data_IF_896281709081
#
_entry.id   IF_896281709081
#
_cell.length_a   1.000
_cell.length_b   1.000
_cell.length_c   1.000
_cell.angle_alpha   90.00
_cell.angle_beta   90.00
_cell.angle_gamma   90.00
#
_symmetry.space_group_name_H-M   'P 1'
#
loop_
_entity.id
_entity.type
_entity.pdbx_description
1 polymer ?
#
# COMPACT_ATOMS: atom_id res chain seq x y z
N UNK A 1 -45.94 -3.97 -9.71
CA UNK A 1 -44.63 -3.96 -9.16
C UNK A 1 -44.52 -3.03 -9.31
N UNK A 2 -43.80 -1.47 -8.29
CA UNK A 2 -43.99 -0.16 -8.56
C UNK A 2 -42.65 -0.17 -8.29
N UNK A 3 -41.74 0.73 -9.36
CA UNK A 3 -40.16 0.96 -8.72
C UNK A 3 -39.86 2.43 -8.36
N UNK A 4 -39.28 2.65 -7.66
CA UNK A 4 -38.84 3.78 -6.74
C UNK A 4 -37.37 4.37 -7.55
N UNK A 5 -37.37 5.65 -8.15
CA UNK A 5 -36.10 6.10 -8.38
C UNK A 5 -35.45 6.70 -6.81
N UNK A 6 -34.25 6.29 -6.57
CA UNK A 6 -33.80 6.48 -5.46
C UNK A 6 -32.14 7.80 -5.74
N UNK A 7 -32.60 8.77 -6.14
CA UNK A 7 -31.39 9.78 -5.94
C UNK A 7 -32.39 10.99 -6.89
N UNK A 8 -31.38 11.82 -7.56
CA UNK A 8 -31.90 13.00 -7.73
C UNK A 8 -32.05 12.57 -9.09
N UNK A 9 -33.16 12.89 -10.14
CA UNK A 9 -33.70 12.67 -11.32
C UNK A 9 -32.89 13.42 -12.47
N UNK A 10 -32.33 14.57 -11.54
CA UNK A 10 -31.55 15.35 -12.11
C UNK A 10 -29.93 15.45 -12.70
N UNK A 11 -29.53 14.14 -12.19
CA UNK A 11 -28.28 14.02 -11.87
C UNK A 11 -28.03 13.35 -13.46
N UNK A 12 -26.67 13.81 -14.19
CA UNK A 12 -26.51 13.15 -15.32
C UNK A 12 -25.28 12.62 -15.06
N UNK A 13 -25.15 11.38 -15.29
CA UNK A 13 -24.05 10.18 -15.14
C UNK A 13 -22.90 10.89 -15.97
N UNK A 14 -21.79 11.19 -16.01
CA UNK A 14 -20.71 11.44 -16.79
C UNK A 14 -20.11 10.45 -17.30
N UNK A 15 -20.03 10.21 -18.21
CA UNK A 15 -19.03 9.09 -18.93
C UNK A 15 -17.72 9.36 -19.16
N UNK A 16 -16.84 8.65 -19.05
CA UNK A 16 -15.34 9.30 -19.81
C UNK A 16 -15.29 9.38 -20.98
N UNK A 17 -14.82 10.55 -21.96
CA UNK A 17 -14.68 10.90 -22.54
C UNK A 17 -14.55 10.96 -23.90
N UNK A 18 -13.13 10.41 -23.39
CA UNK A 18 -11.77 9.31 -24.69
C UNK A 18 -11.98 7.91 -24.77
N UNK A 19 -11.83 7.45 -25.21
CA UNK A 19 -11.40 5.79 -25.84
C UNK A 19 -10.17 5.71 -25.26
N UNK A 20 -10.44 4.20 -25.10
CA UNK A 20 -8.50 3.37 -24.38
C UNK A 20 -8.86 2.03 -25.38
N UNK A 21 -7.91 2.48 -26.53
CA UNK A 21 -7.83 0.82 -27.36
C UNK A 21 -7.17 0.38 -27.36
N UNK A 22 -6.63 -1.12 -27.23
CA UNK A 22 -5.53 -1.80 -27.34
C UNK A 22 -5.06 -1.93 -28.52
N UNK A 23 -3.48 -1.48 -28.71
CA UNK A 23 -3.14 -1.57 -30.23
C UNK A 23 -2.04 -3.06 -30.47
N UNK A 24 -1.29 -3.79 -29.13
CA UNK A 24 -1.12 -4.95 -29.04
C UNK A 24 -1.22 -5.45 -28.01
N UNK A 25 -1.00 -7.52 -28.04
CA UNK A 25 -1.16 -7.85 -27.14
C UNK A 25 0.10 -8.78 -27.36
N UNK A 26 0.76 -9.76 -26.47
CA UNK A 26 2.02 -9.84 -26.31
C UNK A 26 3.06 -9.76 -27.69
N UNK A 27 2.92 -8.37 -28.09
CA UNK A 27 3.87 -7.91 -29.41
C UNK A 27 3.58 -8.04 -30.86
N UNK A 28 1.64 -8.79 -30.87
CA UNK A 28 1.09 -8.66 -31.68
C UNK A 28 0.03 -7.50 -31.78
N UNK A 29 0.38 -7.21 -33.61
CA UNK A 29 -0.67 -5.92 -33.57
C UNK A 29 -2.34 -6.49 -33.73
N UNK A 30 -3.07 -5.90 -32.42
CA UNK A 30 -4.48 -6.23 -33.19
C UNK A 30 -5.15 -6.18 -34.38
N UNK A 31 -5.90 -6.95 -34.47
CA UNK A 31 -6.66 -6.58 -36.30
C UNK A 31 -5.75 -6.90 -37.22
N UNK A 32 -4.55 -7.71 -37.23
CA UNK A 32 -4.09 -8.25 -38.31
C UNK A 32 -3.78 -9.74 -38.32
N UNK A 33 -4.73 -10.27 -37.54
CA UNK A 33 -4.90 -11.88 -37.35
C UNK A 33 -5.73 -11.91 -36.18
N UNK A 34 -6.80 -12.97 -36.39
CA UNK A 34 -7.28 -13.22 -34.86
C UNK A 34 -6.34 -14.04 -34.17
N UNK A 35 -6.19 -13.16 -33.09
CA UNK A 35 -5.14 -13.64 -32.48
C UNK A 35 -5.92 -14.40 -31.39
N UNK A 36 -5.35 -15.63 -31.81
CA UNK A 36 -5.68 -16.91 -30.82
C UNK A 36 -4.66 -17.10 -29.66
N UNK A 37 -4.32 -16.08 -28.92
CA UNK A 37 -3.35 -16.23 -28.45
C UNK A 37 -4.09 -16.31 -26.80
N UNK A 38 -3.69 -17.79 -26.27
CA UNK A 38 -4.40 -18.30 -25.29
C UNK A 38 -3.54 -17.87 -23.94
N UNK A 39 -4.22 -17.11 -23.18
CA UNK A 39 -3.68 -16.13 -22.08
C UNK A 39 -4.16 -17.70 -21.39
N UNK A 40 -3.04 -17.87 -20.24
CA UNK A 40 -3.06 -19.47 -19.33
C UNK A 40 -2.46 -18.98 -18.08
N UNK A 41 -3.08 -19.81 -16.78
CA UNK A 41 -2.30 -19.51 -15.59
C UNK A 41 -0.71 -19.63 -15.58
N UNK A 42 0.02 -18.96 -14.58
CA UNK A 42 0.96 -18.49 -14.81
C UNK A 42 2.11 -17.96 -16.45
N UNK A 43 1.12 -17.89 -17.09
CA UNK A 43 2.07 -16.77 -18.74
C UNK A 43 1.91 -15.49 -17.98
N UNK A 44 2.44 -14.78 -18.93
CA UNK A 44 2.88 -13.46 -18.92
C UNK A 44 2.23 -12.86 -19.75
N UNK A 45 1.74 -12.12 -20.05
CA UNK A 45 0.79 -11.00 -21.07
C UNK A 45 1.43 -9.30 -20.92
N UNK A 46 1.40 -9.26 -21.62
CA UNK A 46 2.24 -7.63 -22.29
C UNK A 46 1.11 -6.81 -23.19
N UNK A 47 0.63 -6.05 -22.73
CA UNK A 47 -1.13 -5.19 -23.51
C UNK A 47 -0.06 -3.68 -23.75
N UNK A 48 -0.24 -2.86 -25.10
CA UNK A 48 -0.02 -1.91 -25.44
C UNK A 48 -1.15 -1.30 -26.01
N UNK A 49 -1.42 -0.38 -25.34
CA UNK A 49 -3.00 0.66 -25.70
C UNK A 49 -2.35 2.40 -26.01
N UNK A 50 -3.35 2.79 -26.86
CA UNK A 50 -3.67 4.52 -26.84
C UNK A 50 -5.05 5.20 -26.38
N UNK A 51 -4.30 6.44 -26.08
CA UNK A 51 -6.19 7.01 -25.76
C UNK A 51 -6.01 7.98 -26.82
N UNK A 52 -7.16 7.75 -27.46
CA UNK A 52 -7.89 8.67 -28.27
C UNK A 52 -9.02 9.07 -28.39
N UNK A 53 -9.21 10.04 -29.17
CA UNK A 53 -10.47 11.23 -29.05
C UNK A 53 -11.73 10.15 -30.08
N UNK A 54 -12.71 10.86 -30.14
CA UNK A 54 -14.26 10.36 -31.19
C UNK A 54 -13.53 10.10 -32.50
N UNK A 55 -12.69 10.88 -33.02
CA UNK A 55 -12.12 10.60 -34.47
C UNK A 55 -11.31 9.02 -34.50
N UNK A 56 -10.76 8.99 -33.45
CA UNK A 56 -9.69 7.92 -33.12
C UNK A 56 -8.83 8.33 -33.33
N UNK A 57 -7.67 9.65 -33.10
CA UNK A 57 -6.84 10.80 -32.73
C UNK A 57 -6.03 10.53 -31.88
N UNK A 58 -4.58 10.45 -31.52
CA UNK A 58 -4.41 9.54 -30.37
C UNK A 58 -4.27 11.55 -29.46
N UNK A 59 -4.14 10.83 -28.09
CA UNK A 59 -4.06 12.32 -27.50
C UNK A 59 -2.49 12.29 -26.78
N UNK A 60 -2.01 12.83 -27.82
CA UNK A 60 -0.58 13.07 -27.53
C UNK A 60 -0.02 14.18 -25.87
N UNK A 61 -1.05 14.56 -25.62
CA UNK A 61 -1.37 15.35 -24.40
C UNK A 61 -1.71 15.24 -23.40
N UNK A 62 -2.23 13.59 -23.39
CA UNK A 62 -2.79 12.74 -22.13
C UNK A 62 -1.65 12.32 -21.59
N UNK A 63 -1.26 12.79 -20.79
CA UNK A 63 -0.60 12.52 -18.98
C UNK A 63 -0.81 11.84 -17.85
N UNK A 64 -1.13 10.47 -17.39
CA UNK A 64 -1.76 10.48 -16.47
C UNK A 64 -1.18 8.54 -15.90
N UNK A 65 -2.44 8.28 -15.44
CA UNK A 65 -2.75 6.77 -15.21
C UNK A 65 -3.83 6.19 -15.70
N UNK A 66 -3.52 4.99 -16.15
CA UNK A 66 -4.46 3.65 -16.25
C UNK A 66 -4.36 2.75 -15.51
N UNK A 67 -5.86 2.33 -15.11
CA UNK A 67 -5.94 1.22 -14.44
C UNK A 67 -6.57 0.08 -15.70
N UNK A 68 -5.87 -1.33 -15.09
CA UNK A 68 -5.67 -2.17 -16.41
C UNK A 68 -6.76 -3.26 -15.46
N UNK A 69 -7.88 -4.01 -15.60
CA UNK A 69 -8.68 -5.00 -14.90
C UNK A 69 -8.85 -6.25 -16.24
N UNK A 70 -7.86 -7.34 -15.90
CA UNK A 70 -8.59 -8.35 -16.17
C UNK A 70 -9.35 -9.28 -15.86
N UNK A 71 -10.10 -9.59 -16.64
CA UNK A 71 -11.66 -10.51 -16.22
C UNK A 71 -11.67 -11.63 -16.91
N UNK A 72 -11.81 -12.87 -16.27
CA UNK A 72 -11.93 -14.53 -16.95
C UNK A 72 -13.31 -14.35 -17.86
N UNK A 73 -13.19 -15.32 -17.90
CA UNK A 73 -14.47 -15.72 -19.24
C UNK A 73 -15.82 -15.98 -18.58
N UNK A 74 -17.14 -15.56 -19.06
CA UNK A 74 -18.38 -15.41 -18.88
C UNK A 74 -18.71 -16.86 -17.31
N UNK A 75 -19.17 -16.32 -16.88
CA UNK A 75 -19.89 -17.70 -15.95
C UNK A 75 -21.20 -17.38 -15.80
N UNK A 76 -22.15 -18.70 -15.75
CA UNK A 76 -23.69 -18.75 -15.46
C UNK A 76 -23.85 -18.74 -14.26
N UNK A 77 -24.74 -17.56 -13.83
CA UNK A 77 -25.53 -17.55 -12.35
C UNK A 77 -26.69 -17.98 -12.94
N UNK A 78 -27.73 -18.65 -11.58
CA UNK A 78 -28.85 -18.63 -11.58
C UNK A 78 -29.37 -17.25 -9.96
N UNK A 79 -30.43 -17.16 -10.58
CA UNK A 79 -31.30 -16.33 -9.96
C UNK A 79 -31.80 -17.29 -8.29
N UNK A 80 -31.68 -16.85 -7.23
CA UNK A 80 -32.61 -17.49 -5.88
C UNK A 80 -34.07 -17.39 -6.30
N UNK A 81 -34.37 -18.89 -6.43
CA UNK A 81 -36.19 -19.27 -6.32
C UNK A 81 -36.47 -18.56 -4.70
N UNK A 82 -36.36 -17.71 -4.34
CA UNK A 82 -36.97 -17.28 -2.92
C UNK A 82 -38.04 -17.19 -2.65
N UNK A 83 -39.41 -17.49 -3.17
CA UNK A 83 -40.85 -17.66 -3.62
C UNK A 83 -41.34 -19.30 -3.99
N UNK A 84 -40.39 -19.72 -4.48
CA UNK A 84 -40.42 -21.16 -4.62
C UNK A 84 -41.66 -21.28 -6.53
N UNK A 85 -41.90 -20.22 -7.11
CA UNK A 85 -42.26 -20.11 -8.05
C UNK A 85 -41.84 -20.87 -9.44
N UNK A 86 -40.89 -21.66 -9.24
CA UNK A 86 -39.92 -21.90 -10.31
C UNK A 86 -39.75 -21.14 -11.56
N UNK A 87 -39.12 -20.01 -10.82
CA UNK A 87 -39.12 -18.56 -12.05
C UNK A 87 -37.15 -18.32 -11.68
N UNK A 88 -36.85 -19.19 -11.32
CA UNK A 88 -35.29 -19.02 -11.73
C UNK A 88 -34.90 -18.75 -12.84
N UNK A 89 -34.01 -17.93 -13.19
CA UNK A 89 -33.07 -17.60 -14.48
C UNK A 89 -31.95 -17.74 -14.62
N UNK A 90 -31.33 -17.86 -15.55
CA UNK A 90 -30.05 -18.30 -15.65
C UNK A 90 -29.59 -16.93 -16.38
N UNK A 91 -28.41 -16.58 -16.12
CA UNK A 91 -27.38 -15.11 -16.68
C UNK A 91 -26.03 -15.45 -16.74
N UNK A 92 -25.51 -14.43 -17.85
CA UNK A 92 -24.14 -14.69 -17.83
C UNK A 92 -23.35 -13.55 -17.35
N UNK A 93 -22.81 -13.48 -16.32
CA UNK A 93 -21.66 -12.86 -15.70
C UNK A 93 -20.71 -12.99 -15.84
N UNK A 94 -19.28 -11.78 -15.97
CA UNK A 94 -17.77 -11.53 -16.31
C UNK A 94 -17.47 -10.89 -14.87
N UNK A 95 -17.38 -11.65 -13.74
CA UNK A 95 -16.95 -10.76 -12.65
C UNK A 95 -15.58 -11.23 -11.99
N UNK A 96 -15.00 -12.65 -12.44
CA UNK A 96 -13.80 -12.87 -12.13
C UNK A 96 -12.88 -12.44 -12.47
N UNK A 97 -12.12 -11.81 -11.39
CA UNK A 97 -11.23 -10.64 -11.74
C UNK A 97 -9.55 -11.66 -11.80
N UNK A 98 -8.90 -11.76 -12.94
CA UNK A 98 -7.60 -12.09 -13.02
C UNK A 98 -6.19 -11.55 -12.96
N UNK A 99 -6.60 -10.46 -13.00
CA UNK A 99 -5.55 -9.55 -12.59
C UNK A 99 -6.01 -8.05 -12.75
N UNK A 100 -5.46 -7.04 -11.70
CA UNK A 100 -5.95 -5.72 -11.75
C UNK A 100 -4.06 -4.92 -11.39
N UNK A 101 -4.17 -4.23 -12.16
CA UNK A 101 -3.13 -3.43 -12.23
C UNK A 101 -2.97 -1.49 -12.77
N UNK A 102 -1.53 -0.73 -12.19
CA UNK A 102 -2.11 0.24 -12.52
C UNK A 102 -0.43 0.60 -13.67
N UNK A 103 -0.88 1.36 -15.16
CA UNK A 103 0.61 1.61 -15.50
C UNK A 103 0.42 3.46 -15.84
N UNK A 104 1.59 4.09 -15.77
CA UNK A 104 1.37 5.14 -16.50
C UNK A 104 1.31 5.23 -17.64
N UNK A 105 0.65 6.75 -18.23
CA UNK A 105 0.37 6.72 -19.33
C UNK A 105 0.96 8.07 -19.68
N UNK A 106 1.96 7.68 -21.08
CA UNK A 106 2.92 9.08 -21.58
C UNK A 106 2.46 9.29 -22.74
N UNK A 107 2.39 10.53 -23.45
CA UNK A 107 1.83 10.67 -24.22
C UNK A 107 0.41 10.13 -25.26
N UNK A 108 -0.51 9.94 -24.56
CA UNK A 108 -1.68 8.74 -24.58
C UNK A 108 -1.51 7.57 -25.29
N UNK A 109 0.01 6.90 -24.41
CA UNK A 109 0.05 5.44 -24.89
C UNK A 109 0.81 4.96 -23.35
N UNK A 110 0.16 3.78 -23.24
CA UNK A 110 0.57 3.22 -22.21
C UNK A 110 1.11 1.08 -22.32
N UNK A 111 2.21 0.95 -21.80
CA UNK A 111 2.65 0.18 -22.20
C UNK A 111 2.16 -1.01 -20.41
N UNK A 112 1.96 -2.14 -20.54
CA UNK A 112 2.05 -3.10 -19.16
C UNK A 112 1.97 -4.47 -19.33
N UNK A 113 3.13 -4.77 -18.46
CA UNK A 113 3.32 -6.42 -18.57
C UNK A 113 3.08 -7.00 -16.92
N UNK A 114 2.36 -8.25 -16.99
CA UNK A 114 1.81 -8.71 -15.68
C UNK A 114 1.88 -10.71 -16.18
N UNK A 115 2.07 -11.54 -14.88
CA UNK A 115 1.65 -12.38 -14.67
C UNK A 115 0.65 -13.37 -14.58
N UNK A 116 -0.08 -13.57 -15.06
CA UNK A 116 -1.37 -14.61 -14.17
C UNK A 116 -0.93 -15.26 -13.38
N UNK A 117 -2.04 -15.12 -12.08
CA UNK A 117 -2.04 -16.33 -11.16
C UNK A 117 -2.09 -18.00 -11.61
N UNK A 118 -1.81 -18.63 -10.64
CA UNK A 118 -1.80 -20.10 -10.94
C UNK A 118 -3.73 -20.33 -10.30
N UNK A 119 -4.03 -19.56 -9.99
CA UNK A 119 -5.37 -20.02 -9.62
C UNK A 119 -6.28 -19.67 -10.49
N UNK A 120 -6.39 -19.83 -12.24
CA UNK A 120 -7.80 -19.56 -13.14
C UNK A 120 -8.24 -20.56 -13.21
N UNK A 121 -9.42 -20.79 -13.76
CA UNK A 121 -10.47 -21.66 -14.35
C UNK A 121 -10.17 -21.95 -15.51
N UNK A 122 -9.54 -23.31 -15.75
CA UNK A 122 -8.31 -24.03 -16.80
C UNK A 122 -9.90 -24.21 -18.02
N UNK A 123 -10.82 -24.17 -18.11
CA UNK A 123 -11.52 -24.16 -19.27
C UNK A 123 -11.32 -22.89 -19.44
N UNK A 124 -11.45 -22.73 -21.26
CA UNK A 124 -10.99 -21.85 -22.04
C UNK A 124 -12.51 -21.57 -22.45
N UNK A 125 -12.23 -19.55 -22.64
CA UNK A 125 -13.07 -18.94 -22.74
C UNK A 125 -12.98 -17.52 -23.15
N UNK A 126 -14.05 -16.97 -23.67
CA UNK A 126 -12.88 -15.37 -24.23
C UNK A 126 -13.17 -14.66 -22.89
N UNK A 127 -11.79 -14.20 -22.36
CA UNK A 127 -11.61 -12.94 -21.53
C UNK A 127 -11.95 -11.18 -21.98
N UNK A 128 -11.74 -11.35 -21.36
CA UNK A 128 -12.24 -9.19 -20.78
C UNK A 128 -11.16 -8.38 -20.04
N UNK A 129 -10.40 -7.66 -20.92
CA UNK A 129 -9.69 -6.14 -20.39
C UNK A 129 -10.54 -5.30 -20.55
N UNK A 130 -10.42 -4.25 -19.48
CA UNK A 130 -11.56 -3.26 -18.77
C UNK A 130 -10.44 -1.98 -18.65
N UNK A 131 -10.36 -1.07 -18.83
CA UNK A 131 -9.55 0.16 -19.13
C UNK A 131 -10.08 0.98 -18.46
N UNK A 132 -9.17 2.68 -17.54
CA UNK A 132 -10.30 3.40 -17.23
C UNK A 132 -8.46 4.05 -16.79
N UNK A 133 -8.97 5.22 -17.44
CA UNK A 133 -7.31 6.60 -17.87
C UNK A 133 -7.80 7.28 -17.01
N UNK A 134 -6.98 8.38 -16.30
CA UNK A 134 -6.90 9.89 -15.77
C UNK A 134 -6.05 10.25 -16.22
N UNK A 135 -5.92 11.40 -16.35
CA UNK A 135 -4.99 12.66 -16.28
C UNK A 135 -5.97 13.86 -15.86
N UNK A 136 -5.71 14.49 -15.08
CA UNK A 136 -5.89 15.84 -14.34
C UNK A 136 -7.40 16.07 -14.55
N UNK A 137 -8.01 16.39 -15.26
CA UNK A 137 -9.45 16.56 -14.92
C UNK A 137 -10.36 16.17 -16.58
N UNK A 138 -9.13 14.86 -17.06
CA UNK A 138 -10.06 14.20 -17.78
C UNK A 138 -10.01 12.47 -17.81
N UNK A 139 -10.59 11.86 -18.53
CA UNK A 139 -10.31 10.65 -18.29
C UNK A 139 -10.78 9.51 -19.68
N UNK A 140 -10.70 8.68 -19.35
CA UNK A 140 -10.93 7.95 -20.88
C UNK A 140 -10.98 6.56 -20.34
N UNK A 141 -12.02 5.43 -21.46
CA UNK A 141 -12.36 3.99 -20.61
C UNK A 141 -12.40 3.53 -22.22
N UNK A 142 -11.94 1.84 -21.87
CA UNK A 142 -12.17 1.52 -23.12
C UNK A 142 -12.48 -0.56 -22.47
N UNK A 143 -12.62 -1.14 -23.52
CA UNK A 143 -12.08 -2.52 -23.70
C UNK A 143 -11.29 -3.72 -24.33
N UNK A 144 -11.69 -4.59 -24.05
CA UNK A 144 -10.84 -5.61 -25.24
C UNK A 144 -11.45 -7.07 -24.96
N UNK A 145 -11.54 -7.76 -26.08
CA UNK A 145 -12.42 -8.86 -25.55
C UNK A 145 -12.12 -10.13 -26.98
N UNK A 146 -10.88 -9.68 -27.58
CA UNK A 146 -10.41 -10.68 -28.82
C UNK A 146 -9.28 -11.32 -28.51
N UNK A 147 -9.04 -12.18 -27.21
CA UNK A 147 -8.58 -13.19 -26.68
C UNK A 147 -8.95 -14.20 -26.12
N UNK A 148 -8.46 -14.92 -25.68
CA UNK A 148 -9.11 -16.48 -25.09
C UNK A 148 -7.91 -16.68 -23.71
N UNK A 149 -8.88 -16.84 -22.98
CA UNK A 149 -8.20 -17.26 -21.50
C UNK A 149 -8.26 -18.90 -20.68
N UNK A 150 -7.37 -19.56 -20.53
CA UNK A 150 -7.59 -20.76 -20.36
C UNK A 150 -6.13 -21.59 -20.16
N UNK A 151 -6.49 -22.70 -19.79
CA UNK A 151 -5.44 -23.92 -19.38
C UNK A 151 -4.30 -23.53 -18.51
N UNK A 152 -3.20 -23.93 -18.60
CA UNK A 152 -1.72 -23.79 -17.53
C UNK A 152 -0.84 -23.97 -18.58
N UNK A 153 0.39 -23.05 -18.24
CA UNK A 153 1.37 -23.00 -19.21
C UNK A 153 2.38 -23.90 -18.03
N UNK A 154 2.94 -25.07 -18.91
CA UNK A 154 3.91 -26.54 -18.23
C UNK A 154 4.91 -26.34 -18.87
N UNK A 155 5.12 -25.08 -18.71
CA UNK A 155 6.58 -24.88 -18.83
C UNK A 155 7.51 -23.68 -17.99
N UNK A 156 6.26 -23.41 -17.14
CA UNK A 156 7.12 -22.26 -15.93
C UNK A 156 7.19 -23.41 -15.19
N UNK A 157 8.36 -23.66 -14.57
CA UNK A 157 9.13 -24.25 -13.52
C UNK A 157 8.62 -23.43 -11.90
N UNK A 158 7.55 -23.94 -11.17
CA UNK A 158 7.36 -23.28 -10.17
C UNK A 158 8.26 -23.66 -8.77
N UNK A 159 8.75 -22.70 -8.28
CA UNK A 159 9.75 -22.10 -7.29
C UNK A 159 8.95 -22.18 -5.79
N UNK A 160 9.38 -22.63 -4.91
CA UNK A 160 8.62 -22.31 -4.14
C UNK A 160 9.64 -21.21 -3.20
N UNK A 161 9.04 -19.99 -3.49
CA UNK A 161 10.03 -18.42 -3.37
C UNK A 161 8.23 -18.30 -1.71
N UNK A 162 8.30 -17.51 -1.40
CA UNK A 162 7.71 -16.41 -0.35
C UNK A 162 7.45 -15.13 -0.22
N UNK A 163 6.50 -14.71 -0.43
CA UNK A 163 6.52 -12.81 -0.54
C UNK A 163 7.58 -12.26 0.73
N UNK A 164 8.78 -11.39 0.94
CA UNK A 164 9.26 -10.61 1.77
C UNK A 164 8.53 -9.27 2.36
N UNK A 165 7.52 -9.32 3.43
CA UNK A 165 7.10 -8.34 3.94
C UNK A 165 7.38 -7.68 5.19
N UNK A 166 7.88 -6.06 4.45
CA UNK A 166 7.98 -5.18 5.54
C UNK A 166 6.60 -4.65 5.81
N UNK A 167 6.23 -4.76 7.30
CA UNK A 167 5.14 -4.15 7.26
C UNK A 167 5.43 -3.16 9.02
N UNK A 168 4.84 -1.74 8.55
CA UNK A 168 4.76 -0.67 9.71
C UNK A 168 3.85 -0.08 9.89
N UNK A 169 3.27 0.73 10.79
CA UNK A 169 2.04 1.93 10.82
C UNK A 169 2.90 3.00 10.09
N UNK A 170 2.17 3.52 9.64
CA UNK A 170 2.20 5.13 8.91
C UNK A 170 2.98 5.00 8.12
N UNK A 171 4.48 4.82 8.72
CA UNK A 171 5.66 5.24 7.51
C UNK A 171 7.08 4.31 8.07
N UNK A 172 7.68 4.26 7.25
CA UNK A 172 9.06 3.22 7.44
C UNK A 172 10.17 3.46 8.79
N UNK A 173 9.21 4.56 9.54
CA UNK A 173 10.36 5.15 10.90
C UNK A 173 9.66 4.31 11.92
N UNK A 174 8.52 3.62 11.48
CA UNK A 174 7.56 3.45 12.76
C UNK A 174 8.27 1.87 13.15
N UNK A 175 8.28 1.82 14.44
CA UNK A 175 9.02 0.59 15.27
C UNK A 175 8.34 -0.38 16.04
N UNK A 176 8.26 -1.59 16.00
CA UNK A 176 7.20 -2.34 16.67
C UNK A 176 7.00 -1.76 18.10
N UNK A 177 6.05 -1.31 18.43
CA UNK A 177 5.53 -1.42 19.89
C UNK A 177 5.45 0.04 19.60
N UNK A 178 5.41 1.05 18.77
CA UNK A 178 5.62 2.14 18.81
C UNK A 178 4.17 3.01 19.13
N UNK A 179 4.31 4.61 19.43
CA UNK A 179 2.99 5.05 19.53
C UNK A 179 2.16 5.57 17.89
N UNK A 180 1.08 5.69 18.29
CA UNK A 180 0.04 6.04 17.05
C UNK A 180 -1.08 6.68 17.56
N UNK A 181 -1.76 7.41 16.67
CA UNK A 181 -3.40 8.30 17.02
C UNK A 181 -4.25 7.00 16.98
N UNK A 182 -5.70 7.83 16.77
CA UNK A 182 -6.92 6.36 16.34
C UNK A 182 -6.83 6.14 15.03
N UNK A 183 -6.40 6.67 14.18
CA UNK A 183 -6.47 6.63 12.85
C UNK A 183 -4.96 6.69 12.12
N UNK A 184 -4.41 5.59 12.69
CA UNK A 184 -3.24 5.42 11.63
C UNK A 184 -3.47 4.43 10.59
N UNK A 185 -2.52 4.57 9.58
CA UNK A 185 -2.20 3.72 8.01
C UNK A 185 -1.77 2.38 8.57
N UNK A 186 -1.88 1.26 8.42
CA UNK A 186 -1.19 0.81 8.10
C UNK A 186 -0.28 0.47 6.44
N UNK A 187 1.30 0.32 6.48
CA UNK A 187 2.10 0.98 5.42
C UNK A 187 2.98 -0.24 5.42
N UNK A 188 2.94 -0.93 4.68
CA UNK A 188 3.95 -2.29 3.84
C UNK A 188 4.79 -2.27 2.71
N UNK A 189 5.25 -2.45 2.54
CA UNK A 189 6.41 -2.63 1.19
C UNK A 189 6.56 -4.64 1.21
N UNK A 190 6.82 -4.78 0.14
CA UNK A 190 6.05 -6.46 -0.50
C UNK A 190 7.22 -6.44 -1.71
N UNK A 191 7.83 -7.47 -1.46
CA UNK A 191 8.55 -8.20 -2.56
C UNK A 191 8.54 -9.71 -2.77
N UNK A 192 8.59 -10.34 -3.86
CA UNK A 192 9.21 -11.65 -4.08
C UNK A 192 10.08 -11.74 -5.55
N UNK A 193 10.70 -12.92 -5.58
CA UNK A 193 11.27 -13.41 -6.63
C UNK A 193 10.23 -12.81 -7.92
N UNK A 194 9.21 -13.50 -7.77
CA UNK A 194 7.93 -13.49 -8.15
C UNK A 194 7.02 -12.65 -8.06
N UNK A 195 5.77 -12.68 -9.08
CA UNK A 195 4.67 -11.17 -8.87
C UNK A 195 4.16 -11.96 -8.02
N UNK A 196 3.82 -11.03 -7.22
CA UNK A 196 2.37 -10.79 -5.94
C UNK A 196 0.92 -10.98 -6.37
N UNK A 197 0.21 -11.99 -5.79
CA UNK A 197 -1.12 -12.39 -6.44
C UNK A 197 -1.84 -11.09 -5.84
N UNK A 198 -2.15 -10.06 -6.50
CA UNK A 198 -3.22 -9.10 -6.25
C UNK A 198 -4.43 -9.17 -6.81
N UNK A 199 -4.79 -10.64 -6.70
CA UNK A 199 -6.02 -10.49 -7.04
C UNK A 199 -6.74 -12.19 -6.14
N UNK A 200 -7.82 -11.96 -5.69
CA UNK A 200 -8.22 -12.76 -4.56
C UNK A 200 -9.57 -13.41 -5.46
N UNK A 201 -8.80 -14.95 -5.98
CA UNK A 201 -10.13 -15.53 -6.92
C UNK A 201 -10.66 -16.57 -6.55
N UNK A 202 -11.38 -16.11 -5.57
CA UNK A 202 -12.44 -16.71 -4.39
C UNK A 202 -12.02 -18.15 -3.41
N UNK A 203 -10.51 -18.19 -3.72
CA UNK A 203 -10.21 -18.95 -2.64
C UNK A 203 -9.01 -19.13 -2.36
N UNK A 204 -9.52 -17.55 -1.30
CA UNK A 204 -8.61 -17.56 -0.26
C UNK A 204 -7.50 -17.02 0.28
N UNK A 205 -6.58 -16.56 -1.53
CA UNK A 205 -5.55 -15.66 -1.77
C UNK A 205 -5.43 -14.72 -1.69
N UNK A 206 -6.67 -13.69 -0.81
CA UNK A 206 -6.58 -12.17 -0.82
C UNK A 206 -4.88 -11.75 -0.27
N UNK A 207 -4.95 -10.84 0.12
CA UNK A 207 -4.16 -9.93 0.55
C UNK A 207 -5.12 -9.75 1.98
N UNK A 208 -4.64 -9.94 2.76
CA UNK A 208 -5.37 -9.97 4.47
C UNK A 208 -4.71 -9.50 5.26
N UNK A 209 -5.21 -8.40 6.08
CA UNK A 209 -5.00 -7.46 7.04
C UNK A 209 -5.79 -8.33 8.49
N UNK A 210 -5.55 -8.78 9.24
CA UNK A 210 -6.32 -8.96 10.58
C UNK A 210 -5.74 -8.28 11.88
N UNK A 211 -7.07 -7.07 12.91
CA UNK A 211 -6.34 -6.53 13.70
C UNK A 211 -7.43 -6.99 14.72
N UNK A 212 -5.97 -7.46 15.92
CA UNK A 212 -6.15 -7.83 17.26
C UNK A 212 -6.71 -9.17 17.04
N UNK A 213 -7.64 -9.96 16.27
CA UNK A 213 -8.17 -11.26 15.96
C UNK A 213 -9.04 -11.46 14.69
N UNK A 214 -8.78 -12.49 14.72
CA UNK A 214 -9.82 -13.40 13.21
C UNK A 214 -10.98 -12.65 13.19
N UNK A 215 -11.65 -12.18 13.88
CA UNK A 215 -13.17 -11.56 13.44
C UNK A 215 -12.91 -9.89 12.80
N UNK A 216 -11.53 -9.58 13.03
CA UNK A 216 -11.44 -7.81 12.60
C UNK A 216 -10.58 -8.31 11.00
N UNK A 217 -11.05 -8.58 9.65
CA UNK A 217 -10.10 -9.12 8.77
C UNK A 217 -10.60 -7.73 7.75
N UNK A 218 -9.46 -7.89 6.89
CA UNK A 218 -9.51 -6.82 5.97
C UNK A 218 -9.05 -7.44 4.63
N UNK A 219 -9.61 -7.04 3.57
CA UNK A 219 -9.15 -7.44 2.18
C UNK A 219 -8.77 -6.01 1.31
N UNK A 220 -7.15 -6.16 1.18
CA UNK A 220 -6.28 -5.07 0.68
C UNK A 220 -5.92 -5.04 -0.60
N UNK A 221 -6.88 -6.02 -1.30
CA UNK A 221 -6.06 -6.00 -2.66
C UNK A 221 -5.99 -4.88 -3.48
N UNK A 222 -7.33 -4.16 -2.96
CA UNK A 222 -7.36 -2.58 -3.92
C UNK A 222 -6.56 -1.55 -3.30
N UNK A 223 -5.47 -2.25 -2.36
CA UNK A 223 -4.64 -1.10 -1.88
C UNK A 223 -3.19 -1.30 -1.93
N UNK A 224 -2.91 -2.39 -2.94
CA UNK A 224 -1.74 -3.02 -3.36
C UNK A 224 -1.45 -1.69 -4.78
N UNK A 225 -0.28 -1.44 -4.48
CA UNK A 225 0.11 -0.67 -5.69
C UNK A 225 1.36 -1.46 -5.91
N UNK A 226 1.55 -1.76 -7.37
CA UNK A 226 2.81 -2.69 -7.71
C UNK A 226 3.72 -1.07 -8.06
N UNK A 227 4.90 -1.78 -7.96
CA UNK A 227 5.98 -0.72 -8.04
C UNK A 227 6.38 -0.80 -9.66
N UNK A 228 6.20 0.77 -10.25
CA UNK A 228 6.52 1.22 -11.26
C UNK A 228 8.14 0.31 -12.12
N UNK A 229 9.24 0.20 -11.65
CA UNK A 229 10.40 -0.16 -11.91
C UNK A 229 10.73 -1.64 -11.37
N UNK A 230 9.71 -2.43 -10.42
CA UNK A 230 9.88 -3.69 -10.44
C UNK A 230 8.45 -4.26 -9.88
N UNK A 231 7.92 -5.14 -10.84
CA UNK A 231 6.42 -5.77 -11.24
C UNK A 231 6.39 -6.74 -9.76
N UNK A 232 7.36 -7.41 -9.58
CA UNK A 232 7.21 -8.51 -8.30
C UNK A 232 7.34 -7.44 -7.03
N UNK A 233 7.31 -6.31 -7.03
CA UNK A 233 7.42 -5.51 -5.27
C UNK A 233 5.90 -4.71 -5.34
N UNK A 234 5.72 -4.03 -4.55
CA UNK A 234 4.81 -3.02 -4.46
C UNK A 234 4.55 -2.34 -2.89
N UNK A 235 3.75 -1.74 -2.78
CA UNK A 235 3.08 -0.90 -1.64
C UNK A 235 1.90 -1.14 -1.12
N UNK A 236 1.53 -1.37 0.29
CA UNK A 236 -0.03 -1.19 0.49
C UNK A 236 -0.21 -0.14 1.69
N UNK A 237 -1.10 0.56 1.31
CA UNK A 237 -1.48 1.54 2.55
C UNK A 237 -2.94 1.41 2.55
N UNK A 238 -3.20 1.35 3.75
CA UNK A 238 -4.80 1.12 4.37
C UNK A 238 -5.34 1.86 5.51
N UNK A 239 -6.16 2.74 5.21
CA UNK A 239 -6.60 3.84 6.67
C UNK A 239 -7.17 3.22 7.29
N UNK A 240 -6.71 2.88 8.95
CA UNK A 240 -7.96 2.94 9.95
C UNK A 240 -8.33 3.93 10.46
N UNK A 241 -9.53 3.80 11.41
CA UNK A 241 -10.26 5.02 11.71
C UNK A 241 -11.05 4.28 12.84
N UNK A 242 -11.02 5.31 13.91
CA UNK A 242 -11.21 5.36 15.20
C UNK A 242 -11.11 4.02 16.55
N UNK A 243 -9.75 3.69 16.08
CA UNK A 243 -8.92 2.31 16.58
C UNK A 243 -9.27 2.63 18.69
N UNK A 244 -9.58 1.89 19.13
CA UNK A 244 -9.73 2.18 20.33
C UNK A 244 -8.21 1.95 21.32
N UNK A 245 -7.96 2.97 22.28
CA UNK A 245 -6.68 3.64 23.05
C UNK A 245 -6.69 1.63 23.60
N UNK A 246 -5.07 1.78 23.32
CA UNK A 246 -4.52 0.58 23.64
C UNK A 246 -3.78 -0.29 23.43
N UNK A 247 -3.26 -1.23 23.62
CA UNK A 247 -2.31 -2.28 22.54
C UNK A 247 -3.13 -3.36 21.52
N UNK A 248 -2.47 -2.75 20.57
CA UNK A 248 -3.15 -4.00 19.30
C UNK A 248 -2.10 -4.37 18.67
N UNK A 249 -2.55 -5.46 17.62
CA UNK A 249 -1.11 -6.21 17.25
C UNK A 249 -1.99 -6.40 15.92
N UNK A 250 -1.28 -6.27 14.71
CA UNK A 250 -1.78 -6.20 13.42
C UNK A 250 -0.82 -6.93 13.12
N UNK A 251 -1.86 -8.25 12.04
CA UNK A 251 -0.65 -9.26 11.44
C UNK A 251 -1.23 -8.84 9.51
N UNK A 252 -0.26 -9.14 8.61
CA UNK A 252 -0.70 -8.86 7.04
C UNK A 252 -0.14 -10.29 6.44
N UNK A 253 -1.13 -10.80 5.78
CA UNK A 253 -0.68 -11.84 4.80
C UNK A 253 -1.17 -11.63 3.25
N UNK A 254 0.11 -12.09 2.81
CA UNK A 254 0.55 -11.91 1.20
C UNK A 254 0.92 -13.03 0.72
N UNK A 255 0.07 -13.37 -0.69
CA UNK A 255 0.45 -14.31 -1.09
C UNK A 255 1.23 -14.24 -3.07
N UNK A 256 2.22 -14.81 -3.27
CA UNK A 256 2.69 -14.81 -4.61
C UNK A 256 1.64 -15.82 -5.86
N UNK A 257 1.72 -14.97 -6.85
CA UNK A 257 1.33 -16.41 -8.15
C UNK A 257 1.24 -17.53 -8.45
N UNK A 258 2.17 -18.15 -7.49
CA UNK A 258 2.15 -19.58 -7.04
C UNK A 258 1.51 -20.21 -6.06
N UNK A 259 0.60 -18.85 -5.09
CA UNK A 259 -0.03 -19.88 -3.98
C UNK A 259 1.22 -20.05 -2.92
N UNK A 260 2.13 -19.31 -2.65
CA UNK A 260 3.06 -19.50 -1.54
C UNK A 260 2.57 -18.19 -0.98
N UNK A 261 2.11 -18.34 0.58
CA UNK A 261 2.01 -17.33 1.13
C UNK A 261 3.31 -16.81 2.78
N UNK A 262 3.19 -15.38 2.93
CA UNK A 262 3.89 -15.18 4.03
C UNK A 262 3.38 -14.55 4.84
N UNK A 263 3.41 -14.36 6.39
CA UNK A 263 2.66 -13.64 7.41
C UNK A 263 3.54 -12.80 8.10
N UNK A 264 3.31 -11.76 8.15
CA UNK A 264 4.06 -10.72 9.43
C UNK A 264 3.02 -9.90 10.60
N UNK A 265 3.45 -10.02 11.69
CA UNK A 265 3.28 -8.99 12.50
C UNK A 265 4.12 -8.13 12.85
N UNK A 266 3.04 -6.99 13.39
CA UNK A 266 3.21 -5.71 13.80
C UNK A 266 2.27 -5.77 15.46
N UNK A 267 3.35 -5.13 16.04
CA UNK A 267 2.57 -4.65 17.27
C UNK A 267 2.30 -2.95 17.57
N UNK A 268 1.50 -2.17 17.88
CA UNK A 268 1.57 -0.60 18.15
C UNK A 268 0.54 -0.23 19.46
N UNK A 269 0.77 0.91 19.75
CA UNK A 269 0.01 1.26 21.13
C UNK A 269 -1.03 2.77 20.57
N UNK A 270 -2.03 2.58 20.50
CA UNK A 270 -3.28 3.24 20.05
C UNK A 270 -3.10 4.55 21.56
N UNK A 271 -2.91 5.56 21.28
CA UNK A 271 -3.74 7.04 21.81
C UNK A 271 -4.10 7.93 21.42
N UNK A 272 -5.34 8.23 21.66
CA UNK A 272 -6.22 9.35 21.39
C UNK A 272 -5.96 10.52 21.58
N UNK A 273 -5.66 11.39 20.18
CA UNK A 273 -5.43 12.43 19.75
C UNK A 273 -6.04 13.59 20.91
N UNK A 274 -7.78 13.15 20.98
CA UNK A 274 -8.68 14.23 21.42
C UNK A 274 -8.54 14.05 23.17
N UNK A 275 -7.67 13.45 23.63
CA UNK A 275 -7.15 13.57 25.00
C UNK A 275 -6.24 13.86 25.46
N UNK A 276 -5.34 14.78 24.80
CA UNK A 276 -3.93 15.03 24.60
C UNK A 276 -2.98 14.38 23.96
N UNK A 277 -1.81 15.33 23.81
CA UNK A 277 -0.75 14.81 23.26
C UNK A 277 0.29 13.88 23.95
N UNK A 278 0.80 13.04 23.66
CA UNK A 278 1.95 11.79 24.11
C UNK A 278 3.12 11.34 23.25
N UNK A 279 4.23 12.02 24.10
CA UNK A 279 5.29 11.82 23.77
C UNK A 279 6.20 10.86 24.59
N UNK A 280 6.64 10.09 23.54
CA UNK A 280 7.84 9.39 23.94
C UNK A 280 9.31 9.37 23.70
N UNK A 281 9.81 9.30 24.56
CA UNK A 281 11.30 9.67 24.23
C UNK A 281 12.00 8.59 24.41
N UNK A 282 12.83 7.86 23.42
CA UNK A 282 13.68 6.79 23.82
C UNK A 282 14.93 6.95 22.83
N UNK A 283 16.13 6.32 23.51
CA UNK A 283 17.61 6.10 23.05
C UNK A 283 18.04 5.02 22.82
N UNK A 284 18.53 4.55 21.84
CA UNK A 284 19.52 3.31 21.30
C UNK A 284 21.13 3.44 20.61
N UNK A 285 21.71 2.71 20.78
CA UNK A 285 22.25 2.35 21.92
C UNK A 285 21.96 2.93 23.61
N UNK A 286 21.93 2.17 24.53
CA UNK A 286 21.88 2.58 26.28
C UNK A 286 22.23 1.43 26.66
N UNK A 287 23.22 1.18 27.95
CA UNK A 287 24.56 2.31 27.62
C UNK A 287 25.22 2.28 25.84
N UNK A 288 26.00 3.80 26.03
CA UNK A 288 26.64 3.63 24.64
C UNK A 288 27.87 4.04 24.69
N UNK A 289 28.82 4.08 23.81
CA UNK A 289 30.06 4.29 23.44
C UNK A 289 31.19 5.52 22.64
N UNK A 290 29.98 4.83 21.55
CA UNK A 290 30.39 6.08 20.19
C UNK A 290 29.47 6.75 20.44
N UNK A 291 28.33 6.53 19.87
CA UNK A 291 27.29 7.03 19.69
C UNK A 291 25.85 6.23 20.42
N UNK A 292 24.70 7.37 19.70
CA UNK A 292 23.18 6.69 20.61
C UNK A 292 22.32 7.63 19.68
N UNK A 293 20.91 6.73 19.01
CA UNK A 293 19.90 7.17 18.49
C UNK A 293 19.30 7.66 19.15
N UNK A 294 18.56 9.16 19.09
CA UNK A 294 17.08 9.40 20.23
C UNK A 294 16.30 9.62 18.84
N UNK A 295 15.05 9.12 19.47
CA UNK A 295 14.04 9.14 19.04
C UNK A 295 12.76 9.50 19.80
N UNK A 296 11.75 10.40 19.00
CA UNK A 296 10.55 10.81 20.06
C UNK A 296 9.32 10.31 19.24
N UNK A 297 8.68 9.95 19.80
CA UNK A 297 7.38 8.66 19.19
C UNK A 297 5.84 10.19 19.75
N UNK A 298 5.20 10.60 18.93
CA UNK A 298 3.76 10.91 19.57
C UNK A 298 2.42 10.81 18.50
N UNK A 299 1.69 11.19 18.80
CA UNK A 299 0.37 10.67 18.24
C UNK A 299 -0.26 11.65 17.62
N UNK A 300 0.16 12.88 17.16
CA UNK A 300 -0.03 13.76 16.07
C UNK A 300 0.22 13.86 14.78
N UNK A 301 -0.78 13.24 13.84
CA UNK A 301 -0.11 12.61 12.64
C UNK A 301 -0.12 14.19 11.88
N UNK A 302 -0.76 15.64 11.70
CA UNK A 302 -1.11 16.34 11.44
C UNK A 302 -0.10 17.74 11.84
N UNK A 303 0.60 17.39 12.91
CA UNK A 303 1.29 18.81 13.46
C UNK A 303 2.32 18.64 12.57
N UNK A 304 2.78 20.02 12.35
CA UNK A 304 4.31 20.73 12.29
C UNK A 304 5.21 20.86 13.36
N UNK A 305 6.06 19.49 13.85
CA UNK A 305 6.63 19.84 14.49
C UNK A 305 7.72 20.58 14.86
N UNK A 306 8.07 21.64 15.53
CA UNK A 306 9.36 22.39 15.78
C UNK A 306 10.41 21.55 17.17
N UNK A 307 11.22 21.19 16.87
CA UNK A 307 11.78 19.83 18.27
C UNK A 307 13.32 20.58 18.87
N UNK A 308 13.29 20.88 20.04
CA UNK A 308 14.85 21.42 20.61
C UNK A 308 15.26 20.28 21.48
N UNK A 309 16.33 19.67 21.00
CA UNK A 309 16.85 18.32 21.69
C UNK A 309 17.65 19.11 22.99
N UNK A 310 17.47 18.87 24.55
CA UNK A 310 17.96 19.50 25.23
C UNK A 310 18.98 18.60 26.26
N UNK A 311 20.15 18.16 26.34
CA UNK A 311 21.22 16.86 26.91
C UNK A 311 21.56 17.61 28.33
N UNK A 312 21.28 17.14 29.21
CA UNK A 312 21.98 17.67 30.59
C UNK A 312 22.46 17.08 32.02
N UNK A 313 23.18 17.00 32.15
CA UNK A 313 24.57 16.12 33.35
C UNK A 313 23.04 15.89 34.82
N UNK A 314 23.46 15.45 35.52
CA UNK A 314 22.88 14.89 36.87
C UNK A 314 22.56 15.98 37.84
N UNK A 315 23.53 17.56 37.72
CA UNK A 315 23.56 18.70 37.88
C UNK A 315 22.47 19.81 37.51
N UNK A 316 22.37 19.27 36.24
CA UNK A 316 20.98 20.12 35.81
C UNK A 316 21.68 20.81 34.63
N UNK A 317 23.18 20.83 34.46
CA UNK A 317 23.95 21.92 33.98
C UNK A 317 23.55 21.04 32.14
N UNK A 318 23.29 22.25 31.40
CA UNK A 318 23.22 21.70 30.35
C UNK A 318 24.28 21.50 29.64
N UNK A 319 24.41 20.43 28.58
CA UNK A 319 25.53 19.98 27.70
C UNK A 319 25.52 20.15 26.37
N UNK A 320 24.20 20.08 25.89
CA UNK A 320 23.81 20.28 24.11
C UNK A 320 22.12 20.72 24.37
N UNK A 321 22.30 22.05 23.38
CA UNK A 321 20.97 22.14 22.94
C UNK A 321 20.95 21.79 21.38
N UNK A 322 20.34 21.03 20.82
CA UNK A 322 20.12 21.24 19.17
C UNK A 322 18.57 21.13 18.60
N UNK A 323 18.32 22.30 17.84
CA UNK A 323 17.01 22.10 17.17
C UNK A 323 16.85 21.71 15.59
N UNK A 324 15.92 21.08 15.98
CA UNK A 324 15.82 19.69 14.47
C UNK A 324 14.91 20.71 13.70
N UNK A 325 14.87 20.39 12.77
CA UNK A 325 14.38 20.86 11.69
C UNK A 325 12.79 20.75 11.56
N UNK A 326 11.82 20.82 11.64
CA UNK A 326 10.59 20.66 11.49
C UNK A 326 10.50 19.34 10.86
N UNK A 327 9.39 18.16 11.23
CA UNK A 327 8.75 17.18 11.05
C UNK A 327 7.43 17.35 10.72
N UNK A 328 6.92 17.05 9.55
CA UNK A 328 5.66 17.48 9.01
C UNK A 328 4.86 15.63 8.62
N UNK A 329 3.95 15.34 9.18
CA UNK A 329 2.97 14.31 8.86
C UNK A 329 3.69 12.73 9.13
N UNK A 330 4.34 12.92 10.42
CA UNK A 330 5.24 11.93 10.93
C UNK A 330 4.55 11.83 12.04
N UNK A 331 5.34 10.03 12.95
CA UNK A 331 4.38 10.02 14.28
C UNK A 331 5.84 9.84 14.94
N UNK A 332 6.76 10.34 14.14
CA UNK A 332 8.24 10.02 14.87
C UNK A 332 9.09 11.08 14.46
N UNK A 333 9.99 11.47 15.37
CA UNK A 333 11.18 12.84 15.38
C UNK A 333 12.36 11.96 15.63
N UNK A 334 13.02 11.88 14.37
CA UNK A 334 14.60 11.59 14.84
C UNK A 334 14.47 10.16 13.39
N UNK A 335 15.86 9.21 13.56
CA UNK A 335 16.76 9.39 14.98
C UNK A 335 17.92 10.38 14.94
N UNK A 336 17.95 10.89 15.70
CA UNK A 336 18.55 11.93 15.61
C UNK A 336 20.17 11.31 16.42
N UNK A 337 21.36 11.21 15.76
CA UNK A 337 22.86 10.65 16.39
C UNK A 337 23.55 11.85 17.04
N UNK A 338 23.26 11.19 18.37
CA UNK A 338 24.36 12.05 19.03
C UNK A 338 25.86 10.90 19.38
N UNK A 339 26.75 11.49 19.53
CA UNK A 339 28.19 10.83 19.50
C UNK A 339 28.63 11.17 21.18
N UNK A 340 27.88 11.60 22.14
CA UNK A 340 28.20 11.86 23.11
C UNK A 340 29.14 13.18 23.65
N UNK A 341 29.57 13.93 22.56
CA UNK A 341 30.33 15.40 22.72
C UNK A 341 29.21 16.34 23.49
N UNK A 342 29.98 17.70 24.09
CA UNK A 342 29.38 18.74 24.31
C UNK A 342 28.94 19.34 22.68
N UNK A 343 28.29 20.67 23.14
CA UNK A 343 28.10 21.42 22.21
C UNK A 343 29.75 22.47 21.66
N UNK A 344 30.55 22.07 22.15
CA UNK A 344 31.85 22.31 21.73
C UNK A 344 32.85 21.92 21.97
N UNK A 345 32.03 20.15 21.40
CA UNK A 345 32.86 18.86 20.69
C UNK A 345 33.70 18.27 21.69
N UNK A 346 33.68 18.46 23.12
CA UNK A 346 34.37 17.79 23.88
C UNK A 346 33.72 16.69 24.46
N UNK A 347 34.37 15.61 24.77
CA UNK A 347 33.47 13.98 24.91
C UNK A 347 33.48 13.70 26.27
N UNK A 348 32.18 13.86 26.87
CA UNK A 348 31.70 13.42 27.53
C UNK A 348 32.68 12.55 28.23
N UNK A 349 32.52 12.39 29.86
CA UNK A 349 33.29 11.32 30.62
C UNK A 349 32.18 10.61 30.90
N UNK A 350 32.63 8.71 31.43
CA UNK A 350 31.74 8.24 31.52
C UNK A 350 30.37 8.30 32.78
N UNK A 351 29.43 7.89 32.77
CA UNK A 351 28.30 8.65 33.77
C UNK A 351 27.09 8.24 33.03
N UNK A 352 26.15 9.23 33.75
CA UNK A 352 24.55 9.12 33.65
C UNK A 352 24.62 10.36 33.20
N UNK A 353 23.62 10.69 31.85
CA UNK A 353 23.36 12.20 31.76
C UNK A 353 21.75 11.82 31.15
N UNK A 354 21.43 13.01 31.00
CA UNK A 354 19.94 13.06 30.90
C UNK A 354 18.96 13.44 29.56
N UNK A 355 18.29 13.50 28.84
CA UNK A 355 17.44 14.09 27.73
C UNK A 355 16.37 14.42 27.69
N UNK A 356 15.33 15.45 27.10
CA UNK A 356 14.08 15.79 27.02
C UNK A 356 14.63 16.49 25.76
N UNK A 357 13.37 16.44 25.15
CA UNK A 357 12.66 17.38 23.80
C UNK A 357 11.71 18.42 24.33
N UNK A 358 11.81 19.39 23.88
CA UNK A 358 10.69 20.88 24.04
C UNK A 358 10.39 20.62 21.99
N UNK A 359 8.86 20.63 22.46
CA UNK A 359 8.26 20.65 21.02
C UNK A 359 7.06 21.71 20.87
N UNK A 360 7.62 22.26 19.76
CA UNK A 360 6.60 23.29 19.65
C UNK A 360 5.82 23.18 18.15
N UNK A 361 4.21 23.41 18.30
CA UNK A 361 3.39 23.12 17.59
C UNK A 361 3.30 24.85 16.96
N UNK A 362 2.80 24.88 15.72
CA UNK A 362 1.78 26.75 15.29
C UNK A 362 0.99 27.22 16.56
N UNK A 363 0.53 26.43 18.00
CA UNK A 363 0.08 27.21 19.04
C UNK A 363 0.08 26.61 20.06
N UNK A 364 0.94 25.79 20.70
CA UNK A 364 1.40 25.35 21.97
C UNK A 364 2.66 24.90 21.56
N UNK A 365 3.43 24.52 22.92
CA UNK A 365 4.51 24.28 23.34
C UNK A 365 4.42 22.86 24.60
N UNK A 366 4.89 22.15 24.26
CA UNK A 366 5.23 20.77 25.10
C UNK A 366 6.57 20.54 25.34
N UNK A 367 6.99 19.31 26.52
CA UNK A 367 8.57 19.18 27.15
C UNK A 367 7.73 17.18 27.05
N UNK A 368 8.58 17.01 26.34
CA UNK A 368 8.87 15.33 26.73
C UNK A 368 8.86 15.08 28.04
N UNK A 369 8.86 13.88 28.52
CA UNK A 369 9.22 12.80 29.49
C UNK A 369 11.06 13.54 29.10
N UNK A 370 11.77 13.04 30.33
CA UNK A 370 12.74 13.15 30.86
C UNK A 370 13.39 11.72 29.99
N UNK A 371 14.12 11.04 29.82
CA UNK A 371 15.04 9.61 29.87
C UNK A 371 16.27 9.70 30.32
N UNK A 372 16.76 8.65 30.55
CA UNK A 372 18.60 8.03 31.83
C UNK A 372 19.37 7.70 30.33
N UNK A 373 20.12 8.38 29.91
CA UNK A 373 21.10 7.96 29.02
C UNK A 373 22.50 7.53 29.89
N UNK A 374 23.56 6.56 29.46
CA UNK A 374 24.76 5.75 30.17
C UNK A 374 25.76 5.99 29.10
N UNK A 375 26.38 6.76 29.85
CA UNK A 375 27.43 7.20 28.36
C UNK A 375 28.80 6.07 29.15
N UNK A 376 29.48 4.85 28.14
CA UNK A 376 30.51 4.59 28.71
C UNK A 376 31.61 4.23 27.85
N UNK A 377 32.65 5.20 27.68
CA UNK A 377 33.44 5.19 26.78
C UNK A 377 34.91 3.60 27.43
N UNK A 378 34.85 2.78 26.96
CA UNK A 378 36.27 1.95 26.56
C UNK A 378 37.45 3.28 26.53
N UNK A 379 37.78 3.10 27.06
CA UNK A 379 39.41 3.98 27.58
C UNK A 379 40.04 2.51 27.02
N UNK A 380 40.70 2.08 26.34
CA UNK A 380 42.27 1.57 26.23
C UNK A 380 43.35 2.40 26.80
#
# INVERSE_FOLDING_TARGET
>A
RSFGLLGDPALRIDLPRYEVITTKINGKTVGDSIIEDTIRALSTMSVEGEIVDENGTRLDDFDGKIMITLLDKLSIYRTLDNEGLNTDIEFEQQKNILHKGIAKVIGGRFEYTFTLPKDIAYNYGKGKISYYAQADSIDAAGNFTEFIVGGIDTSVVVVETRPDIQLYMNDTNFRNGGLTDENPHLFAIVSDSIAINTVGTGLGHDIVARLDNAANTFILNDYFEVDSENPNAGTIRYPFSDLSEGEHTLTLKVWNIFNFSNEKEIKFVVKSSKRGEEFRLKNYPNPFSSFTNIVLEHNQSDAILFAELIIFNQNGKIILKQDITPYVGTYTVGPIQWDGTTEGGERLQNGLYFARMRLRTSTDEFMSETIKMSVFNNRK
#
